data_IF_780513524476
#
_entry.id   IF_780513524476
#
_cell.length_a   1.000
_cell.length_b   1.000
_cell.length_c   1.000
_cell.angle_alpha   90.00
_cell.angle_beta   90.00
_cell.angle_gamma   90.00
#
_symmetry.space_group_name_H-M   'P 1'
#
loop_
_entity.id
_entity.type
_entity.pdbx_description
1 polymer ?
#
# COMPACT_ATOMS: atom_id res chain seq x y z
N UNK A 1 -26.64 -12.83 13.27
CA UNK A 1 -26.89 -13.77 12.96
C UNK A 1 -27.42 -14.00 11.19
N UNK A 2 -26.67 -14.83 10.22
CA UNK A 2 -27.33 -14.84 8.92
C UNK A 2 -28.60 -14.31 7.94
N UNK A 3 -28.77 -13.80 7.56
CA UNK A 3 -30.52 -13.92 7.03
C UNK A 3 -30.35 -14.67 5.87
N UNK A 4 -31.36 -15.06 5.21
CA UNK A 4 -31.65 -15.82 4.19
C UNK A 4 -31.60 -14.74 3.26
N UNK A 5 -31.07 -14.68 2.27
CA UNK A 5 -31.13 -13.95 0.86
C UNK A 5 -32.33 -13.65 0.34
N UNK A 6 -32.99 -15.16 -0.21
CA UNK A 6 -34.10 -14.91 -0.98
C UNK A 6 -35.52 -14.90 -0.07
N UNK A 7 -36.09 -13.86 -0.67
CA UNK A 7 -37.34 -13.21 0.62
C UNK A 7 -38.64 -14.43 0.31
N UNK A 8 -38.57 -14.88 -0.54
CA UNK A 8 -39.90 -16.22 -0.82
C UNK A 8 -39.33 -17.12 0.21
N UNK A 9 -38.38 -18.16 0.61
CA UNK A 9 -37.15 -18.44 1.08
C UNK A 9 -37.60 -18.44 3.01
N UNK A 10 -37.38 -17.02 2.95
CA UNK A 10 -37.87 -16.35 4.24
C UNK A 10 -39.06 -16.20 4.29
N UNK A 11 -40.30 -16.18 3.66
CA UNK A 11 -41.64 -15.67 4.08
C UNK A 11 -41.89 -17.52 4.28
N UNK A 12 -41.44 -18.68 3.35
CA UNK A 12 -41.68 -19.78 3.97
C UNK A 12 -41.44 -20.55 4.98
N UNK A 13 -40.55 -19.87 5.41
CA UNK A 13 -40.00 -19.96 7.00
C UNK A 13 -40.73 -19.58 8.25
N UNK A 14 -41.14 -18.33 7.24
CA UNK A 14 -42.11 -17.81 8.91
C UNK A 14 -43.60 -18.28 8.42
N UNK A 15 -44.02 -18.52 7.40
CA UNK A 15 -45.15 -19.78 7.89
C UNK A 15 -45.39 -20.94 7.84
N UNK A 16 -43.86 -21.67 8.40
CA UNK A 16 -43.97 -23.34 8.43
C UNK A 16 -43.84 -22.90 10.06
N UNK A 17 -43.51 -21.75 11.25
CA UNK A 17 -43.70 -21.25 12.41
C UNK A 17 -45.20 -21.85 12.77
N UNK A 18 -46.29 -21.98 11.74
CA UNK A 18 -48.08 -21.83 12.66
C UNK A 18 -48.09 -23.62 12.00
N UNK A 19 -47.33 -23.81 11.54
CA UNK A 19 -47.47 -25.47 11.22
C UNK A 19 -47.35 -26.89 12.50
N UNK A 20 -48.31 -27.42 12.21
CA UNK A 20 -48.11 -28.26 13.28
C UNK A 20 -46.59 -28.71 13.31
N UNK A 21 -46.33 -29.65 14.56
CA UNK A 21 -44.89 -30.06 14.89
C UNK A 21 -44.21 -30.96 13.79
N UNK A 22 -45.21 -32.21 13.77
CA UNK A 22 -44.77 -33.46 12.97
C UNK A 22 -44.73 -33.22 11.52
N UNK A 23 -45.72 -32.03 11.08
CA UNK A 23 -44.86 -31.53 9.64
C UNK A 23 -43.98 -30.91 9.82
N UNK A 24 -44.16 -29.90 10.54
CA UNK A 24 -42.47 -29.38 10.66
C UNK A 24 -41.62 -30.14 10.73
N UNK A 25 -41.42 -31.11 11.40
CA UNK A 25 -40.11 -32.17 11.29
C UNK A 25 -39.76 -33.09 10.21
N UNK A 26 -41.03 -33.35 9.23
CA UNK A 26 -41.08 -33.27 7.71
C UNK A 26 -40.38 -33.28 7.06
N UNK A 27 -41.05 -31.92 7.02
CA UNK A 27 -40.06 -30.73 6.17
C UNK A 27 -38.85 -30.07 6.31
N UNK A 28 -38.16 -30.28 8.12
CA UNK A 28 -36.92 -30.31 8.26
C UNK A 28 -35.98 -31.11 7.23
N UNK A 29 -36.23 -32.41 7.58
CA UNK A 29 -35.78 -33.77 6.91
C UNK A 29 -35.98 -33.63 5.33
N UNK A 30 -37.36 -33.01 4.41
CA UNK A 30 -37.24 -32.63 3.49
C UNK A 30 -36.74 -31.43 2.90
N UNK A 31 -36.63 -30.59 3.29
CA UNK A 31 -35.52 -29.59 3.56
C UNK A 31 -33.65 -29.65 3.67
N UNK A 32 -33.25 -30.80 3.99
CA UNK A 32 -32.41 -31.64 4.27
C UNK A 32 -32.14 -32.70 3.06
N UNK A 33 -32.85 -33.33 2.86
CA UNK A 33 -32.75 -33.96 1.51
C UNK A 33 -32.76 -33.22 0.36
N UNK A 34 -33.28 -32.19 0.35
CA UNK A 34 -32.87 -31.11 -0.82
C UNK A 34 -31.50 -30.57 -1.03
N UNK A 35 -31.02 -30.09 0.38
CA UNK A 35 -29.96 -29.88 0.52
C UNK A 35 -28.94 -30.87 -0.41
N UNK A 36 -28.86 -31.58 -0.28
CA UNK A 36 -27.90 -32.69 -0.61
C UNK A 36 -28.64 -33.11 -2.28
N UNK A 37 -29.09 -32.29 -2.91
CA UNK A 37 -29.89 -32.80 -4.39
C UNK A 37 -29.57 -31.87 -4.94
N UNK A 38 -29.21 -30.02 -4.42
CA UNK A 38 -28.83 -29.50 -5.10
C UNK A 38 -27.41 -29.28 -5.72
N UNK A 39 -27.36 -28.18 -6.75
CA UNK A 39 -26.02 -28.64 -7.77
C UNK A 39 -25.28 -26.62 -7.35
N UNK A 40 -24.34 -26.68 -7.12
CA UNK A 40 -24.25 -25.30 -6.84
C UNK A 40 -24.36 -24.63 -8.06
N UNK A 41 -24.38 -24.99 -9.27
CA UNK A 41 -23.66 -24.72 -10.74
C UNK A 41 -25.03 -24.21 -11.54
N UNK A 42 -26.00 -24.63 -10.94
CA UNK A 42 -27.51 -25.13 -11.95
C UNK A 42 -27.88 -23.50 -10.82
N UNK A 43 -29.74 -23.53 -11.54
CA UNK A 43 -30.59 -22.72 -10.97
C UNK A 43 -31.81 -23.38 -11.24
N UNK A 44 -32.23 -23.12 -9.71
CA UNK A 44 -33.78 -23.44 -9.38
C UNK A 44 -35.22 -22.70 -9.00
N UNK A 45 -35.97 -23.06 -9.80
CA UNK A 45 -36.90 -22.06 -9.78
C UNK A 45 -37.38 -22.58 -8.14
N UNK A 46 -38.19 -20.98 -7.60
CA UNK A 46 -38.82 -21.01 -6.26
C UNK A 46 -39.65 -22.05 -6.08
N UNK A 47 -40.78 -22.91 -6.54
CA UNK A 47 -41.65 -23.31 -6.93
C UNK A 47 -41.19 -25.02 -6.58
N UNK A 48 -39.88 -25.04 -7.25
CA UNK A 48 -39.68 -26.31 -7.07
C UNK A 48 -38.95 -26.64 -6.00
N UNK A 49 -38.14 -25.67 -4.98
CA UNK A 49 -38.06 -26.04 -4.07
C UNK A 49 -39.15 -25.85 -2.94
N UNK A 50 -39.85 -24.70 -2.85
CA UNK A 50 -41.53 -25.12 -2.19
C UNK A 50 -41.83 -26.32 -2.30
N UNK A 51 -42.06 -27.13 -3.46
CA UNK A 51 -42.48 -28.41 -3.37
C UNK A 51 -41.81 -28.98 -2.68
N UNK A 52 -40.16 -29.27 -2.77
CA UNK A 52 -39.92 -30.30 -2.50
C UNK A 52 -39.31 -30.54 -0.66
N UNK A 53 -39.69 -29.12 0.25
CA UNK A 53 -39.72 -28.69 1.39
C UNK A 53 -41.11 -28.73 1.90
N UNK A 54 -42.11 -28.42 1.42
CA UNK A 54 -44.02 -28.64 2.02
C UNK A 54 -44.47 -29.87 0.95
N UNK A 55 -44.14 -30.13 -0.01
CA UNK A 55 -45.18 -31.37 -0.53
C UNK A 55 -45.99 -30.48 -1.26
N UNK A 56 -46.32 -29.23 -1.68
CA UNK A 56 -47.64 -28.40 -1.77
C UNK A 56 -46.56 -27.27 -3.40
N UNK A 57 -47.49 -27.43 -4.20
CA UNK A 57 -46.97 -26.47 -5.52
C UNK A 57 -47.69 -25.14 -4.85
N UNK A 58 -47.11 -23.79 -4.91
CA UNK A 58 -47.76 -22.99 -5.10
C UNK A 58 -48.91 -22.31 -6.25
N UNK A 59 -49.57 -21.40 -6.24
CA UNK A 59 -49.77 -20.74 -7.47
C UNK A 59 -49.09 -19.92 -8.38
N UNK A 60 -48.89 -20.31 -9.58
CA UNK A 60 -48.05 -20.04 -10.39
C UNK A 60 -47.77 -18.90 -10.54
N UNK A 61 -47.02 -17.97 -10.00
CA UNK A 61 -46.66 -16.68 -10.42
C UNK A 61 -45.83 -16.18 -11.88
N UNK A 62 -46.90 -15.28 -12.64
CA UNK A 62 -46.12 -14.86 -13.82
C UNK A 62 -44.60 -15.16 -13.99
N UNK A 63 -44.28 -14.56 -13.34
CA UNK A 63 -42.67 -15.01 -13.18
C UNK A 63 -42.18 -15.27 -12.16
N UNK A 64 -41.41 -16.62 -11.73
CA UNK A 64 -40.96 -17.48 -11.02
C UNK A 64 -39.63 -16.99 -11.05
N UNK A 65 -39.36 -16.60 -9.54
CA UNK A 65 -38.14 -16.60 -8.39
C UNK A 65 -37.10 -17.55 -9.02
N UNK A 66 -36.03 -17.43 -9.51
CA UNK A 66 -35.19 -18.48 -9.73
C UNK A 66 -33.80 -18.34 -8.83
N UNK A 67 -33.45 -18.87 -8.60
CA UNK A 67 -32.32 -19.45 -7.05
C UNK A 67 -30.86 -19.80 -7.55
N UNK A 68 -29.95 -19.26 -7.83
CA UNK A 68 -28.72 -19.98 -8.23
C UNK A 68 -28.44 -20.85 -7.00
N UNK A 69 -28.07 -22.26 -7.28
CA UNK A 69 -27.77 -22.70 -6.23
C UNK A 69 -26.79 -22.60 -4.85
N UNK A 70 -25.45 -22.26 -5.12
CA UNK A 70 -24.84 -21.52 -4.49
C UNK A 70 -25.62 -20.79 -3.43
N UNK A 71 -26.36 -19.47 -3.81
CA UNK A 71 -27.03 -18.91 -2.61
C UNK A 71 -27.70 -19.61 -1.99
N UNK A 72 -28.57 -20.40 -2.74
CA UNK A 72 -29.86 -21.86 -2.21
C UNK A 72 -29.13 -22.65 -0.84
N UNK A 73 -28.35 -22.94 -1.42
CA UNK A 73 -27.54 -23.68 -0.35
C UNK A 73 -26.93 -22.89 0.70
N UNK A 74 -26.26 -21.83 0.69
CA UNK A 74 -26.55 -20.76 1.75
C UNK A 74 -27.32 -20.39 2.77
N UNK A 75 -28.50 -20.46 1.64
CA UNK A 75 -30.01 -20.15 2.43
C UNK A 75 -30.78 -21.60 3.18
N UNK A 76 -30.44 -22.44 2.17
CA UNK A 76 -30.89 -23.78 3.11
C UNK A 76 -30.26 -24.31 4.72
N UNK A 77 -29.17 -23.84 4.31
CA UNK A 77 -28.19 -23.86 5.78
C UNK A 77 -28.73 -22.72 6.88
N UNK A 78 -29.09 -21.82 6.21
CA UNK A 78 -29.84 -21.22 7.45
C UNK A 78 -31.18 -21.34 8.30
N UNK A 79 -31.96 -21.80 7.02
CA UNK A 79 -33.22 -22.51 6.64
C UNK A 79 -33.48 -23.67 7.79
N UNK A 80 -32.04 -24.73 7.69
CA UNK A 80 -32.38 -25.37 8.57
C UNK A 80 -31.97 -25.62 9.94
N UNK A 81 -31.08 -24.51 9.98
CA UNK A 81 -30.37 -23.92 11.67
C UNK A 81 -31.54 -23.44 12.06
N UNK A 82 -31.98 -22.40 11.37
CA UNK A 82 -33.87 -22.01 12.34
C UNK A 82 -34.56 -22.73 12.16
N UNK A 83 -34.98 -23.73 11.81
CA UNK A 83 -35.91 -24.70 11.55
C UNK A 83 -35.62 -25.90 12.80
N UNK A 84 -34.03 -26.38 12.77
CA UNK A 84 -33.86 -27.05 13.84
C UNK A 84 -34.25 -26.37 15.23
N UNK A 85 -34.08 -25.20 14.88
CA UNK A 85 -33.92 -24.33 16.92
C UNK A 85 -34.94 -24.42 17.12
N UNK A 86 -36.25 -24.96 16.66
CA UNK A 86 -37.15 -24.95 17.41
C UNK A 86 -37.79 -26.40 17.86
N UNK A 87 -36.55 -27.01 16.74
CA UNK A 87 -37.08 -28.64 17.23
C UNK A 87 -36.53 -29.52 17.77
N UNK A 88 -35.24 -28.54 18.43
CA UNK A 88 -34.11 -28.97 19.43
C UNK A 88 -34.69 -30.42 19.74
N UNK A 89 -34.07 -31.53 19.41
CA UNK A 89 -33.79 -32.25 20.45
C UNK A 89 -33.26 -32.94 21.19
N UNK A 90 -32.77 -33.12 22.67
CA UNK A 90 -31.16 -33.86 23.19
C UNK A 90 -30.65 -34.57 22.27
N UNK A 91 -29.24 -34.20 21.94
CA UNK A 91 -28.10 -35.01 21.40
C UNK A 91 -28.09 -36.38 21.62
N UNK A 92 -28.69 -36.89 22.60
CA UNK A 92 -28.49 -38.20 23.12
C UNK A 92 -30.31 -38.94 22.50
N UNK A 93 -31.01 -38.24 21.96
CA UNK A 93 -32.29 -38.83 21.49
C UNK A 93 -31.98 -38.96 19.79
N UNK A 94 -30.76 -38.30 19.36
CA UNK A 94 -31.01 -37.93 17.76
C UNK A 94 -30.80 -39.76 16.94
N UNK A 95 -30.77 -40.77 17.92
CA UNK A 95 -30.60 -41.83 16.60
C UNK A 95 -29.26 -42.07 16.65
N UNK A 96 -28.59 -41.35 16.59
CA UNK A 96 -27.27 -41.46 15.85
C UNK A 96 -26.30 -40.64 17.02
N UNK A 97 -24.64 -40.74 16.94
CA UNK A 97 -23.80 -39.90 17.47
C UNK A 97 -23.98 -38.43 16.87
N UNK A 98 -23.83 -37.52 17.62
CA UNK A 98 -23.85 -36.06 17.30
C UNK A 98 -22.65 -35.00 17.56
N UNK A 99 -21.87 -35.01 16.92
CA UNK A 99 -20.82 -34.20 17.46
C UNK A 99 -20.88 -32.32 17.49
N UNK A 100 -20.02 -32.43 18.56
CA UNK A 100 -20.13 -30.65 18.53
C UNK A 100 -18.87 -29.89 17.36
N UNK A 101 -18.71 -28.64 17.72
CA UNK A 101 -17.49 -28.01 16.36
C UNK A 101 -16.23 -28.30 17.08
N UNK A 102 -15.92 -28.27 18.61
CA UNK A 102 -14.52 -28.59 19.16
C UNK A 102 -14.80 -30.12 19.15
N UNK A 103 -15.32 -30.98 19.01
CA UNK A 103 -15.11 -32.47 18.72
C UNK A 103 -15.11 -32.91 17.24
N UNK A 104 -15.22 -32.66 16.38
CA UNK A 104 -14.94 -32.55 14.61
C UNK A 104 -13.68 -31.76 14.68
N UNK A 105 -13.22 -30.40 15.35
CA UNK A 105 -12.26 -30.08 15.33
C UNK A 105 -10.84 -31.07 15.98
N UNK A 106 -11.15 -31.79 16.95
CA UNK A 106 -10.33 -32.90 17.78
C UNK A 106 -10.14 -33.80 17.02
N UNK A 107 -11.14 -34.31 16.42
CA UNK A 107 -11.55 -35.58 15.58
C UNK A 107 -10.48 -35.60 14.65
N UNK A 108 -10.87 -34.34 13.62
CA UNK A 108 -10.16 -34.16 12.70
C UNK A 108 -8.54 -33.28 12.46
N UNK A 109 -8.15 -33.05 13.95
CA UNK A 109 -6.78 -32.43 14.24
C UNK A 109 -7.22 -31.23 13.50
N UNK A 110 -8.07 -30.45 13.04
CA UNK A 110 -8.30 -29.13 12.28
C UNK A 110 -8.84 -28.26 13.39
N UNK A 111 -8.68 -26.61 12.89
CA UNK A 111 -9.24 -25.72 13.56
C UNK A 111 -10.73 -25.70 13.59
N UNK A 112 -10.90 -24.99 14.68
CA UNK A 112 -12.60 -24.67 14.70
C UNK A 112 -12.59 -23.64 13.66
N UNK A 113 -12.26 -22.75 13.01
CA UNK A 113 -12.35 -22.28 11.49
C UNK A 113 -12.23 -22.87 10.84
N UNK A 114 -11.29 -24.12 10.63
CA UNK A 114 -11.75 -24.95 9.24
C UNK A 114 -13.09 -25.34 9.47
N UNK A 115 -13.91 -26.18 10.78
CA UNK A 115 -15.03 -26.54 10.83
C UNK A 115 -15.93 -25.56 10.54
N UNK A 116 -15.80 -24.35 10.88
CA UNK A 116 -17.10 -23.16 10.42
C UNK A 116 -16.17 -23.16 8.72
N UNK A 117 -15.75 -23.18 7.94
CA UNK A 117 -15.14 -23.08 6.67
C UNK A 117 -15.73 -24.23 5.92
N UNK A 118 -15.90 -25.60 6.25
CA UNK A 118 -16.65 -26.99 6.25
C UNK A 118 -17.97 -26.94 5.66
N UNK A 119 -18.79 -26.14 6.87
CA UNK A 119 -20.26 -25.83 6.57
C UNK A 119 -20.41 -24.98 5.26
N UNK A 120 -19.62 -23.81 5.26
CA UNK A 120 -19.15 -23.16 4.10
C UNK A 120 -19.51 -24.05 2.62
N UNK A 121 -19.08 -25.40 2.65
CA UNK A 121 -19.10 -26.21 1.60
C UNK A 121 -20.30 -27.77 1.73
N UNK A 122 -20.83 -27.40 2.83
CA UNK A 122 -21.94 -28.49 2.00
C UNK A 122 -22.00 -29.42 3.81
N UNK A 123 -21.28 -29.14 4.84
CA UNK A 123 -21.32 -29.62 6.08
C UNK A 123 -22.34 -28.79 6.79
N UNK A 124 -23.55 -29.81 7.04
CA UNK A 124 -24.57 -29.39 7.47
C UNK A 124 -24.73 -29.59 8.92
N UNK A 125 -25.52 -28.49 9.69
CA UNK A 125 -25.32 -28.37 10.93
C UNK A 125 -27.22 -28.26 11.31
N UNK A 126 -27.25 -29.05 12.70
CA UNK A 126 -28.75 -28.91 13.01
C UNK A 126 -28.91 -28.13 14.51
N UNK A 127 -29.44 -27.49 15.32
CA UNK A 127 -29.62 -27.51 16.67
C UNK A 127 -29.76 -28.38 17.45
N UNK A 128 -28.91 -28.83 18.28
CA UNK A 128 -29.59 -29.56 19.26
C UNK A 128 -29.19 -28.98 20.61
N UNK A 129 -29.88 -29.73 21.35
CA UNK A 129 -29.46 -29.98 23.31
C UNK A 129 -29.04 -30.80 23.80
N UNK A 130 -27.28 -30.07 24.09
CA UNK A 130 -26.26 -30.95 24.45
C UNK A 130 -26.32 -30.93 26.24
N UNK A 131 -25.52 -31.85 26.91
CA UNK A 131 -25.36 -31.38 28.25
C UNK A 131 -25.27 -30.48 29.00
N UNK A 132 -25.80 -29.80 29.81
CA UNK A 132 -26.04 -28.58 30.58
C UNK A 132 -27.27 -27.64 29.82
N UNK A 133 -28.23 -28.43 28.65
CA UNK A 133 -29.31 -27.72 28.48
C UNK A 133 -29.32 -26.52 27.57
N UNK A 134 -27.77 -26.18 27.16
CA UNK A 134 -27.28 -25.54 25.92
C UNK A 134 -27.76 -25.54 24.51
N UNK A 135 -28.80 -25.09 23.54
CA UNK A 135 -28.60 -24.90 22.16
C UNK A 135 -27.55 -24.94 21.23
N UNK A 136 -26.81 -25.83 21.02
CA UNK A 136 -25.80 -25.88 20.00
C UNK A 136 -25.96 -26.34 18.75
N UNK A 137 -24.79 -26.13 17.68
CA UNK A 137 -24.92 -26.82 16.48
C UNK A 137 -24.41 -27.97 16.69
N UNK A 138 -25.21 -29.16 16.23
CA UNK A 138 -24.67 -30.37 16.17
C UNK A 138 -24.66 -31.14 14.87
N UNK A 139 -23.54 -32.09 14.59
CA UNK A 139 -22.76 -32.50 13.33
C UNK A 139 -23.34 -34.04 13.77
N UNK A 140 -24.51 -34.45 13.24
CA UNK A 140 -25.09 -36.00 12.99
C UNK A 140 -23.73 -37.17 12.16
N UNK A 141 -23.61 -37.77 12.95
CA UNK A 141 -22.27 -38.59 12.46
C UNK A 141 -22.28 -39.02 10.84
N UNK A 142 -23.31 -39.70 10.47
CA UNK A 142 -24.00 -39.93 8.91
C UNK A 142 -23.75 -38.61 8.25
N UNK A 143 -23.80 -37.48 8.71
CA UNK A 143 -23.82 -35.90 7.66
C UNK A 143 -22.26 -35.81 7.45
N UNK A 144 -21.54 -35.90 8.85
CA UNK A 144 -20.10 -35.90 8.83
C UNK A 144 -19.15 -36.93 8.11
N UNK A 145 -19.69 -38.27 8.27
CA UNK A 145 -19.15 -39.37 7.14
C UNK A 145 -19.65 -39.13 5.68
N UNK A 146 -20.47 -38.19 5.28
CA UNK A 146 -21.15 -38.23 4.00
C UNK A 146 -20.39 -37.44 3.30
N UNK A 147 -19.94 -36.08 4.14
CA UNK A 147 -19.10 -35.00 4.29
C UNK A 147 -17.75 -35.07 4.01
N UNK A 148 -16.55 -35.96 4.45
CA UNK A 148 -15.74 -36.83 4.32
C UNK A 148 -15.56 -37.41 2.87
N UNK A 149 -16.61 -38.21 3.20
CA UNK A 149 -16.74 -39.13 1.33
C UNK A 149 -16.69 -38.41 0.44
N UNK A 150 -17.33 -36.98 -0.16
CA UNK A 150 -17.55 -36.20 -0.71
C UNK A 150 -16.42 -35.47 -0.96
N UNK A 151 -15.84 -35.31 0.43
CA UNK A 151 -14.64 -33.92 -0.21
C UNK A 151 -13.31 -34.91 0.72
N UNK A 152 -12.45 -36.14 0.44
CA UNK A 152 -11.93 -36.53 0.72
C UNK A 152 -10.12 -35.67 0.98
N UNK A 153 -9.68 -34.91 -0.26
CA UNK A 153 -9.22 -34.11 -0.74
C UNK A 153 -9.32 -33.03 0.89
N UNK A 154 -10.11 -32.39 0.72
CA UNK A 154 -9.82 -30.86 1.51
C UNK A 154 -10.04 -31.48 2.95
N UNK A 155 -10.51 -32.67 3.34
CA UNK A 155 -10.09 -33.76 4.79
C UNK A 155 -9.00 -33.40 4.96
N UNK A 156 -8.06 -34.45 4.02
CA UNK A 156 -6.91 -34.77 4.45
C UNK A 156 -5.97 -33.94 4.31
N UNK A 157 -5.78 -32.84 3.24
CA UNK A 157 -5.30 -31.62 3.23
C UNK A 157 -5.47 -30.71 4.62
N UNK A 158 -6.69 -30.91 5.29
CA UNK A 158 -6.66 -29.58 6.37
C UNK A 158 -5.98 -30.83 7.69
N UNK A 159 -6.66 -32.00 7.68
CA UNK A 159 -5.58 -32.38 8.95
C UNK A 159 -3.89 -32.61 8.64
N UNK A 160 -3.60 -32.54 7.58
CA UNK A 160 -2.13 -32.51 7.44
C UNK A 160 -1.43 -30.92 8.15
N UNK A 161 -2.18 -30.07 8.17
CA UNK A 161 -1.74 -28.36 8.45
C UNK A 161 -1.08 -28.63 9.81
N UNK A 162 0.23 -28.81 9.71
CA UNK A 162 0.86 -29.27 10.97
C UNK A 162 0.78 -27.71 12.00
N UNK A 163 0.01 -27.78 13.02
CA UNK A 163 -0.05 -27.08 13.66
C UNK A 163 1.00 -26.67 14.68
N UNK A 164 2.05 -25.76 14.79
CA UNK A 164 2.97 -25.66 15.79
C UNK A 164 2.50 -25.50 17.07
N UNK A 165 2.85 -26.51 18.28
CA UNK A 165 2.90 -26.18 19.71
C UNK A 165 3.60 -25.48 19.87
N UNK A 166 3.45 -24.76 21.17
CA UNK A 166 3.63 -23.69 21.99
C UNK A 166 5.13 -23.86 22.44
N UNK A 167 5.68 -24.47 22.35
CA UNK A 167 6.73 -24.93 22.32
C UNK A 167 7.56 -25.15 21.34
N UNK A 168 7.33 -25.68 20.27
CA UNK A 168 8.21 -25.66 18.74
C UNK A 168 8.22 -23.81 18.22
N UNK A 169 7.04 -23.07 18.47
CA UNK A 169 7.04 -21.55 18.61
C UNK A 169 7.84 -20.52 19.03
N UNK A 170 8.64 -21.19 20.47
CA UNK A 170 9.03 -20.82 21.39
C UNK A 170 10.43 -20.66 21.34
N UNK A 171 10.76 -22.01 20.73
CA UNK A 171 12.06 -22.66 19.80
C UNK A 171 12.73 -22.03 18.66
N UNK A 172 11.86 -22.11 17.83
CA UNK A 172 11.81 -20.83 16.65
C UNK A 172 12.15 -19.63 16.30
N UNK A 173 11.47 -18.80 18.05
CA UNK A 173 11.73 -17.18 17.82
C UNK A 173 13.34 -17.54 18.83
N UNK A 174 13.68 -18.57 19.82
CA UNK A 174 14.90 -18.46 20.35
C UNK A 174 16.07 -18.45 19.22
N UNK A 175 15.35 -19.40 18.29
CA UNK A 175 16.57 -19.26 17.47
C UNK A 175 16.95 -18.25 16.09
N UNK A 176 15.66 -18.05 16.05
CA UNK A 176 15.91 -16.66 15.04
C UNK A 176 16.63 -15.67 15.73
N UNK A 177 16.26 -15.31 16.93
CA UNK A 177 17.41 -14.15 17.39
C UNK A 177 18.47 -14.57 18.08
N UNK A 178 18.93 -15.67 17.90
CA UNK A 178 20.42 -16.38 18.00
C UNK A 178 20.98 -16.26 16.55
N UNK A 179 20.44 -16.22 15.70
CA UNK A 179 20.81 -15.97 14.55
C UNK A 179 21.26 -14.73 13.77
N UNK A 180 19.79 -13.99 14.06
CA UNK A 180 20.05 -12.80 13.60
C UNK A 180 20.85 -11.63 14.46
N UNK A 181 21.49 -12.24 15.86
CA UNK A 181 22.70 -11.77 16.61
C UNK A 181 24.01 -11.95 16.39
N UNK A 182 23.98 -13.43 15.45
CA UNK A 182 25.29 -13.96 15.32
C UNK A 182 25.76 -13.88 14.11
N UNK A 183 24.73 -13.63 13.05
CA UNK A 183 25.39 -13.45 11.62
C UNK A 183 24.63 -12.28 10.53
N UNK A 184 25.40 -11.85 9.64
CA UNK A 184 25.05 -10.70 9.10
C UNK A 184 23.76 -11.18 7.65
N UNK A 185 23.46 -12.27 8.00
CA UNK A 185 22.34 -12.81 7.12
C UNK A 185 21.15 -12.15 6.83
N UNK A 186 20.65 -11.81 5.41
CA UNK A 186 19.34 -11.11 5.84
C UNK A 186 18.16 -12.24 6.46
N UNK A 187 17.00 -11.25 6.90
CA UNK A 187 15.52 -12.09 7.68
C UNK A 187 15.30 -13.48 6.52
N UNK A 188 15.38 -13.18 4.99
CA UNK A 188 15.15 -14.43 4.56
C UNK A 188 15.88 -15.92 4.28
N UNK A 189 16.93 -15.40 4.49
CA UNK A 189 17.74 -16.56 4.68
C UNK A 189 17.80 -17.16 5.55
N UNK A 190 17.73 -16.25 7.06
CA UNK A 190 17.55 -16.68 8.15
C UNK A 190 16.12 -17.60 8.15
N UNK A 191 15.26 -16.98 7.88
CA UNK A 191 13.86 -17.93 7.95
C UNK A 191 13.94 -19.06 6.75
N UNK A 192 14.70 -18.86 5.81
CA UNK A 192 15.06 -20.24 4.79
C UNK A 192 15.51 -21.41 5.43
N UNK A 193 16.70 -21.28 6.36
CA UNK A 193 17.68 -21.67 7.41
C UNK A 193 17.03 -22.43 8.41
N UNK A 194 16.18 -21.96 9.10
CA UNK A 194 15.72 -22.62 10.11
C UNK A 194 13.79 -23.15 9.67
N UNK A 195 13.63 -23.14 8.88
CA UNK A 195 12.70 -23.52 7.81
C UNK A 195 13.40 -24.82 7.65
N UNK A 196 13.93 -25.27 6.93
CA UNK A 196 14.99 -26.17 6.50
C UNK A 196 15.12 -26.77 7.80
N UNK A 197 15.53 -26.42 9.03
CA UNK A 197 16.66 -27.25 10.67
C UNK A 197 14.80 -27.40 10.68
N UNK A 198 14.24 -27.48 11.21
CA UNK A 198 12.44 -27.55 11.62
C UNK A 198 11.98 -28.07 10.79
N UNK A 199 11.87 -28.31 9.67
CA UNK A 199 10.84 -29.40 8.73
C UNK A 199 9.62 -28.55 8.84
N UNK A 200 10.13 -26.90 8.09
CA UNK A 200 8.79 -25.98 8.56
C UNK A 200 8.89 -25.41 7.02
N UNK A 201 7.41 -25.77 7.16
CA UNK A 201 7.11 -24.19 5.78
C UNK A 201 7.96 -22.65 5.90
N UNK A 202 8.62 -22.53 4.86
CA UNK A 202 9.30 -21.31 4.98
C UNK A 202 8.53 -20.05 5.34
N UNK A 203 7.23 -20.25 4.59
CA UNK A 203 6.28 -18.87 4.91
C UNK A 203 5.55 -18.84 6.30
N UNK A 204 4.95 -20.44 7.03
CA UNK A 204 4.66 -20.46 8.36
C UNK A 204 5.22 -19.93 9.16
N UNK A 205 6.64 -19.96 9.11
CA UNK A 205 7.87 -19.57 9.74
C UNK A 205 8.07 -18.14 9.76
N UNK A 206 8.02 -17.34 8.38
CA UNK A 206 7.62 -16.11 8.57
C UNK A 206 6.88 -15.31 8.82
N UNK A 207 5.82 -15.92 8.63
CA UNK A 207 4.39 -15.53 9.58
C UNK A 207 4.42 -15.10 10.90
N UNK A 208 4.95 -16.05 11.17
CA UNK A 208 5.59 -16.47 13.16
C UNK A 208 5.72 -15.55 12.94
N UNK A 209 7.37 -15.28 12.69
CA UNK A 209 8.40 -13.84 13.08
C UNK A 209 7.48 -13.00 12.91
N UNK A 210 7.41 -12.63 11.85
CA UNK A 210 6.22 -11.15 11.47
C UNK A 210 5.45 -10.92 12.93
N UNK A 211 4.87 -12.24 13.43
CA UNK A 211 3.63 -11.64 14.50
C UNK A 211 3.89 -11.68 15.80
N UNK A 212 4.97 -12.47 15.61
CA UNK A 212 5.83 -12.25 16.77
C UNK A 212 6.29 -10.42 17.19
N UNK A 213 7.49 -10.20 16.05
CA UNK A 213 7.69 -8.83 16.18
C UNK A 213 6.20 -7.23 15.82
N UNK A 214 5.62 -7.67 15.65
CA UNK A 214 4.57 -6.82 15.91
C UNK A 214 3.56 -6.71 17.25
N UNK A 215 3.49 -8.03 17.72
CA UNK A 215 3.10 -8.19 19.12
C UNK A 215 3.64 -7.94 20.19
N UNK A 216 5.56 -7.79 19.90
CA UNK A 216 6.51 -7.35 20.89
C UNK A 216 7.41 -6.07 20.03
N UNK A 217 7.04 -5.09 20.12
CA UNK A 217 8.02 -3.97 19.55
C UNK A 217 8.96 -3.58 19.45
N UNK A 218 9.06 -3.92 21.36
CA UNK A 218 10.18 -3.71 22.14
C UNK A 218 11.48 -4.92 22.05
N UNK A 219 11.19 -6.22 21.74
CA UNK A 219 11.68 -7.36 21.82
C UNK A 219 12.07 -7.75 19.97
N UNK A 220 12.72 -6.78 19.16
CA UNK A 220 12.54 -7.18 17.91
C UNK A 220 13.23 -8.55 17.78
N UNK A 221 13.10 -9.37 16.74
CA UNK A 221 13.88 -10.33 16.55
C UNK A 221 14.87 -10.31 15.40
N UNK A 222 14.69 -9.50 14.42
CA UNK A 222 15.51 -8.78 13.41
C UNK A 222 16.07 -7.94 13.92
N UNK A 223 17.49 -7.47 13.60
CA UNK A 223 18.29 -6.01 13.72
C UNK A 223 17.30 -4.83 13.01
N UNK A 224 17.29 -5.47 11.58
CA UNK A 224 16.77 -4.69 10.37
C UNK A 224 15.16 -4.57 11.09
N UNK A 225 14.36 -3.48 10.84
CA UNK A 225 12.78 -3.45 11.04
C UNK A 225 12.25 -3.49 9.86
N UNK A 226 10.96 -4.59 9.67
CA UNK A 226 10.44 -4.79 8.55
C UNK A 226 9.54 -3.89 7.62
N UNK A 227 8.83 -3.85 6.61
CA UNK A 227 8.31 -2.96 6.24
C UNK A 227 8.68 -1.64 5.42
N UNK A 228 8.31 -0.56 4.67
CA UNK A 228 8.52 0.53 3.94
C UNK A 228 8.88 1.19 5.17
N UNK A 229 10.26 1.95 4.93
CA UNK A 229 10.82 3.16 6.18
C UNK A 229 9.55 4.00 6.46
N UNK A 230 9.35 4.62 7.86
CA UNK A 230 8.37 5.69 7.75
C UNK A 230 8.57 7.31 7.31
N UNK A 231 7.89 7.66 6.79
CA UNK A 231 7.59 8.81 6.15
C UNK A 231 8.76 9.87 7.04
N UNK A 232 8.68 10.06 8.08
CA UNK A 232 9.77 10.56 9.42
C UNK A 232 11.48 10.10 9.22
N UNK A 233 11.59 8.98 8.95
CA UNK A 233 12.95 8.41 8.81
C UNK A 233 13.23 8.86 7.42
N UNK A 234 12.59 8.47 6.37
CA UNK A 234 12.64 8.56 5.28
C UNK A 234 13.03 10.00 4.85
N UNK A 235 12.72 11.48 5.53
CA UNK A 235 12.71 12.30 5.70
C UNK A 235 14.08 12.46 5.85
N UNK A 236 14.39 12.80 7.08
CA UNK A 236 15.40 12.76 8.31
C UNK A 236 16.58 12.10 7.47
N UNK A 237 16.46 10.71 6.87
CA UNK A 237 17.74 10.09 6.19
C UNK A 237 18.21 11.57 5.15
N UNK A 238 16.78 11.54 4.35
CA UNK A 238 17.26 12.62 3.10
C UNK A 238 17.74 13.97 3.61
N UNK A 239 17.33 14.62 4.49
CA UNK A 239 17.93 15.77 5.32
C UNK A 239 19.46 15.49 5.97
N UNK A 240 20.08 14.33 6.72
CA UNK A 240 21.52 14.02 6.42
C UNK A 240 22.49 13.99 5.09
N UNK A 241 21.48 13.23 4.28
CA UNK A 241 21.89 13.10 2.97
C UNK A 241 22.34 14.42 2.49
N UNK A 242 21.85 15.61 2.16
CA UNK A 242 21.58 16.59 2.00
C UNK A 242 22.51 17.67 2.80
N UNK A 243 22.92 17.13 4.31
CA UNK A 243 24.42 17.55 4.99
C UNK A 243 25.37 17.21 4.57
N UNK A 244 25.76 16.11 3.42
CA UNK A 244 26.82 15.81 3.33
C UNK A 244 27.28 14.41 3.83
N UNK A 245 26.27 13.58 5.08
CA UNK A 245 26.39 12.82 5.55
C UNK A 245 26.78 11.33 4.61
N UNK A 246 27.43 10.32 4.62
CA UNK A 246 28.32 9.17 3.60
C UNK A 246 27.32 8.51 3.17
N UNK A 247 26.92 7.89 2.35
CA UNK A 247 25.65 6.41 2.29
C UNK A 247 26.16 5.59 3.32
N UNK A 248 27.44 5.26 3.25
CA UNK A 248 27.63 4.00 4.37
C UNK A 248 27.18 4.44 5.86
N UNK A 249 27.07 5.47 6.24
CA UNK A 249 27.01 6.03 7.47
C UNK A 249 25.87 6.07 7.63
N UNK A 250 24.74 6.62 6.73
CA UNK A 250 23.14 6.46 6.22
C UNK A 250 22.62 4.90 6.58
N UNK A 251 22.94 3.63 6.01
CA UNK A 251 22.93 2.65 6.01
C UNK A 251 23.35 2.26 7.41
N UNK A 252 23.96 2.40 8.19
CA UNK A 252 24.01 2.01 9.15
C UNK A 252 23.23 2.41 10.62
N UNK A 253 23.47 3.97 10.36
CA UNK A 253 22.00 4.51 10.96
C UNK A 253 20.66 4.29 11.34
N UNK A 254 20.23 4.00 9.67
CA UNK A 254 18.91 4.02 9.51
C UNK A 254 18.77 2.07 9.50
N UNK A 255 19.98 1.31 9.25
CA UNK A 255 19.57 -0.20 9.39
C UNK A 255 19.60 -0.45 7.98
N UNK A 256 19.53 -0.04 7.25
CA UNK A 256 19.18 -0.01 5.62
C UNK A 256 20.20 -0.86 4.36
N UNK A 257 19.60 -1.31 3.25
CA UNK A 257 20.90 -1.51 2.04
C UNK A 257 21.19 -0.67 1.55
N UNK A 258 22.01 -0.41 0.87
CA UNK A 258 22.63 0.36 -0.28
C UNK A 258 21.35 0.69 -1.10
N UNK A 259 20.83 0.10 -2.11
CA UNK A 259 19.67 -0.19 -2.80
C UNK A 259 19.04 0.69 -1.90
N UNK A 260 18.41 0.49 -0.71
CA UNK A 260 16.97 1.24 0.02
C UNK A 260 17.51 2.32 -0.30
N UNK A 261 18.55 2.82 0.99
CA UNK A 261 18.85 4.38 0.77
C UNK A 261 19.11 4.66 -0.64
N UNK A 262 19.29 4.65 -1.31
CA UNK A 262 19.62 4.87 -2.67
C UNK A 262 17.97 4.96 -3.30
N UNK A 263 17.49 4.45 -3.05
CA UNK A 263 15.70 4.41 -3.72
C UNK A 263 14.93 5.10 -2.77
N UNK A 264 15.24 5.55 -1.24
CA UNK A 264 14.83 6.68 -0.11
C UNK A 264 15.33 8.17 -1.09
N UNK A 265 16.59 8.36 -1.37
CA UNK A 265 17.35 9.64 -2.04
C UNK A 265 16.74 9.90 -3.23
N UNK A 266 16.49 8.99 -4.30
CA UNK A 266 15.95 9.21 -5.05
C UNK A 266 14.33 9.54 -5.36
N UNK A 267 13.68 9.28 -4.82
CA UNK A 267 12.21 9.48 -4.38
C UNK A 267 12.26 10.98 -3.90
N UNK A 268 13.09 11.32 -2.99
CA UNK A 268 12.99 12.64 -2.12
C UNK A 268 13.10 13.61 -3.21
N UNK A 269 14.42 13.42 -3.68
CA UNK A 269 15.07 14.44 -5.04
C UNK A 269 13.65 14.40 -6.05
N UNK A 270 13.27 13.23 -6.28
CA UNK A 270 12.06 12.97 -7.86
C UNK A 270 10.96 14.26 -7.12
N UNK A 271 10.49 13.87 -5.53
CA UNK A 271 9.54 14.62 -5.24
C UNK A 271 9.76 16.15 -4.65
N UNK A 272 11.03 16.40 -4.57
CA UNK A 272 11.48 17.93 -4.32
C UNK A 272 11.39 18.82 -6.38
N UNK A 273 11.86 17.97 -6.66
CA UNK A 273 11.68 18.47 -8.16
C UNK A 273 10.32 18.46 -8.49
N UNK A 274 9.35 17.24 -8.41
CA UNK A 274 8.20 17.73 -8.97
C UNK A 274 7.66 18.59 -7.99
N UNK A 275 7.84 19.13 -6.79
CA UNK A 275 7.19 20.75 -6.28
C UNK A 275 7.75 21.58 -6.36
N UNK A 276 8.81 21.68 -6.96
CA UNK A 276 9.28 23.16 -7.90
C UNK A 276 8.10 23.48 -8.77
N UNK A 277 8.06 24.80 -8.83
CA UNK A 277 6.99 25.90 -9.95
C UNK A 277 8.52 25.70 -10.63
N UNK A 278 7.79 25.87 -11.97
CA UNK A 278 9.13 25.55 -13.20
C UNK A 278 8.24 26.55 -14.30
N UNK A 279 8.33 27.84 -14.22
CA UNK A 279 7.91 28.75 -15.10
C UNK A 279 8.65 29.20 -16.14
N UNK A 280 8.34 29.16 -17.42
CA UNK A 280 9.50 29.52 -18.50
C UNK A 280 8.60 30.23 -19.93
N UNK A 281 9.17 31.32 -20.12
CA UNK A 281 8.54 31.89 -21.65
C UNK A 281 8.66 31.14 -22.91
N UNK A 282 7.13 30.77 -23.31
CA UNK A 282 7.46 30.01 -24.54
C UNK A 282 8.10 30.69 -25.54
N UNK A 283 8.76 29.82 -26.73
CA UNK A 283 9.37 30.43 -27.78
C UNK A 283 9.01 28.97 -28.79
N UNK A 284 8.55 29.66 -29.95
CA UNK A 284 8.48 28.22 -31.07
C UNK A 284 9.60 28.07 -31.60
N UNK A 285 10.74 27.92 -31.18
CA UNK A 285 12.04 27.76 -31.44
C UNK A 285 12.34 26.35 -30.78
N UNK A 286 11.56 26.53 -29.73
CA UNK A 286 11.92 25.29 -28.51
C UNK A 286 11.35 24.26 -29.03
N UNK A 287 10.07 24.25 -30.06
CA UNK A 287 9.85 22.92 -30.71
C UNK A 287 10.52 22.26 -31.51
N UNK A 288 11.65 22.54 -32.11
CA UNK A 288 12.08 22.85 -33.47
C UNK A 288 12.87 20.93 -32.60
N UNK A 289 13.58 20.44 -33.87
CA UNK A 289 14.02 19.16 -33.39
C UNK A 289 15.50 19.52 -33.23
N UNK A 290 15.81 20.37 -34.09
CA UNK A 290 17.66 20.78 -33.55
C UNK A 290 17.50 21.80 -32.32
N UNK A 291 16.73 22.24 -32.00
CA UNK A 291 16.64 23.74 -30.76
C UNK A 291 17.81 23.30 -29.73
N UNK A 292 17.60 22.09 -29.14
CA UNK A 292 18.35 21.22 -28.71
C UNK A 292 20.41 21.07 -28.98
N UNK A 293 20.51 20.91 -29.82
CA UNK A 293 21.94 21.28 -30.51
C UNK A 293 22.30 22.83 -30.45
N UNK A 294 21.53 23.50 -30.99
CA UNK A 294 21.69 24.65 -31.58
C UNK A 294 21.64 25.68 -30.24
N UNK A 295 20.82 25.42 -28.88
CA UNK A 295 20.92 26.16 -27.85
C UNK A 295 22.05 25.33 -26.71
N UNK A 296 21.83 24.43 -26.44
CA UNK A 296 22.97 23.59 -25.82
C UNK A 296 23.99 23.12 -26.24
N UNK A 297 24.46 22.88 -27.59
CA UNK A 297 25.65 22.36 -28.21
C UNK A 297 26.78 23.20 -28.46
N UNK A 298 26.32 24.98 -28.04
CA UNK A 298 27.61 25.59 -27.35
C UNK A 298 28.29 25.81 -26.01
N UNK A 299 29.28 25.16 -25.72
CA UNK A 299 29.61 25.23 -24.05
C UNK A 299 29.14 26.43 -23.69
N UNK A 300 28.86 26.47 -22.39
CA UNK A 300 28.46 27.08 -21.15
C UNK A 300 29.72 27.77 -20.88
N UNK A 301 30.78 28.81 -21.27
CA UNK A 301 31.73 29.15 -21.04
C UNK A 301 32.16 30.81 -21.47
N UNK A 302 31.32 31.29 -20.04
CA UNK A 302 31.81 32.95 -19.68
C UNK A 302 32.92 32.80 -18.79
N UNK A 303 34.23 33.69 -19.34
CA UNK A 303 35.48 33.87 -18.79
C UNK A 303 34.96 34.63 -17.54
N UNK A 304 34.66 33.81 -16.70
CA UNK A 304 34.57 34.87 -15.02
C UNK A 304 36.05 35.16 -14.71
N UNK A 305 36.27 36.32 -14.33
CA UNK A 305 37.52 36.50 -13.80
C UNK A 305 37.16 36.52 -12.41
N UNK A 306 37.58 35.61 -11.65
CA UNK A 306 37.67 34.73 -9.96
C UNK A 306 37.85 36.25 -9.26
N UNK A 307 37.48 37.06 -8.78
CA UNK A 307 37.50 37.68 -7.45
C UNK A 307 38.12 37.24 -6.24
N UNK A 308 39.62 37.75 -5.82
CA UNK A 308 40.31 37.22 -4.23
C UNK A 308 39.39 36.85 -3.62
N UNK A 309 37.70 37.69 -3.26
CA UNK A 309 36.79 37.11 -2.51
C UNK A 309 35.76 37.26 -3.18
N UNK A 310 34.83 36.19 -2.86
CA UNK A 310 33.48 35.93 -3.53
C UNK A 310 32.66 36.37 -2.38
N UNK A 311 31.79 37.52 -2.80
CA UNK A 311 30.87 37.86 -1.96
C UNK A 311 29.83 37.70 -2.94
N UNK A 312 28.58 37.22 -2.57
CA UNK A 312 27.55 36.84 -3.34
C UNK A 312 26.44 38.28 -3.25
N UNK A 313 26.22 38.39 -4.43
CA UNK A 313 25.06 40.03 -4.35
C UNK A 313 24.26 39.38 -3.72
N UNK A 314 23.47 38.43 -3.54
CA UNK A 314 22.39 38.18 -2.57
C UNK A 314 22.38 37.91 -1.07
N UNK A 315 23.62 38.49 -0.75
CA UNK A 315 23.50 38.82 1.08
C UNK A 315 23.77 40.26 0.84
N UNK A 316 23.77 41.28 0.06
CA UNK A 316 24.13 42.68 -0.05
C UNK A 316 22.97 43.51 0.47
N UNK A 317 22.28 43.11 1.19
CA UNK A 317 20.58 43.76 1.33
C UNK A 317 20.61 44.77 2.78
N UNK A 318 22.42 44.95 3.57
CA UNK A 318 22.07 45.44 4.67
C UNK A 318 22.90 47.27 4.55
N UNK A 319 22.10 48.02 5.16
CA UNK A 319 22.88 49.82 4.71
C UNK A 319 24.23 50.04 4.97
N UNK A 320 25.12 49.02 5.69
CA UNK A 320 26.38 49.26 6.21
C UNK A 320 27.53 48.38 4.90
N UNK A 321 26.33 47.81 3.71
CA UNK A 321 27.63 46.89 2.83
C UNK A 321 27.69 48.26 1.10
N UNK A 322 27.39 49.21 1.22
CA UNK A 322 27.31 49.83 0.27
C UNK A 322 28.85 50.21 -0.80
N UNK A 323 30.01 49.83 -0.28
CA UNK A 323 31.39 49.77 -0.81
C UNK A 323 31.48 48.69 -1.21
N UNK A 324 30.94 47.40 -0.50
CA UNK A 324 30.97 46.10 -0.95
C UNK A 324 29.95 45.63 -2.16
N UNK A 325 29.42 46.39 -2.49
CA UNK A 325 28.12 46.47 -3.44
C UNK A 325 28.99 47.01 -4.44
N UNK A 326 29.26 48.90 -4.33
CA UNK A 326 29.93 48.96 -5.35
C UNK A 326 31.62 48.43 -5.62
N UNK A 327 32.00 47.61 -4.91
CA UNK A 327 32.95 46.61 -5.32
C UNK A 327 32.70 45.64 -6.10
N UNK A 328 31.59 44.65 -6.04
CA UNK A 328 30.92 43.93 -7.01
C UNK A 328 30.73 44.43 -8.45
N UNK A 329 30.22 45.40 -8.28
CA UNK A 329 30.12 46.24 -9.27
C UNK A 329 31.02 46.31 -10.39
N UNK A 330 32.08 46.34 -9.88
CA UNK A 330 33.47 46.77 -10.67
C UNK A 330 33.97 45.59 -11.50
N UNK A 331 33.69 45.07 -10.31
CA UNK A 331 34.59 43.34 -11.16
C UNK A 331 33.55 42.53 -11.88
N UNK A 332 32.11 42.32 -12.12
CA UNK A 332 31.26 41.88 -12.73
C UNK A 332 31.17 42.21 -14.37
N UNK A 333 31.28 41.18 -14.67
CA UNK A 333 32.02 41.17 -16.75
C UNK A 333 30.40 41.81 -17.24
N UNK A 334 30.36 43.30 -17.92
CA UNK A 334 29.28 43.24 -18.82
C UNK A 334 28.92 42.50 -20.01
N UNK A 335 27.81 42.05 -20.29
CA UNK A 335 27.26 41.02 -21.10
C UNK A 335 26.95 42.08 -22.33
N UNK A 336 26.96 41.68 -23.20
CA UNK A 336 26.52 42.46 -24.83
C UNK A 336 24.96 41.51 -25.18
N UNK A 337 24.33 42.91 -25.97
CA UNK A 337 22.95 42.13 -26.12
C UNK A 337 23.22 40.50 -26.62
N UNK A 338 24.13 40.41 -27.52
CA UNK A 338 23.94 38.74 -28.24
C UNK A 338 24.15 38.23 -26.99
N UNK A 339 24.96 37.69 -25.94
CA UNK A 339 25.10 37.03 -25.10
C UNK A 339 24.05 37.33 -24.24
N UNK A 340 23.46 38.43 -23.78
CA UNK A 340 21.95 38.10 -22.95
C UNK A 340 20.74 37.50 -23.67
N UNK A 341 20.63 37.71 -24.72
CA UNK A 341 19.69 36.93 -25.71
C UNK A 341 19.76 35.72 -25.64
N UNK A 342 21.19 35.04 -25.41
CA UNK A 342 21.93 33.81 -26.30
C UNK A 342 21.60 33.10 -24.59
N UNK A 343 21.94 33.71 -23.07
CA UNK A 343 22.15 33.06 -21.58
C UNK A 343 20.12 33.23 -21.60
N UNK A 344 19.53 33.99 -21.69
CA UNK A 344 17.81 34.46 -21.54
C UNK A 344 17.13 32.97 -22.39
N UNK A 345 17.67 33.01 -24.10
CA UNK A 345 17.19 31.82 -24.37
C UNK A 345 17.51 30.24 -24.09
N UNK A 346 18.25 30.21 -23.68
CA UNK A 346 19.04 28.97 -23.03
C UNK A 346 18.48 28.62 -21.27
N UNK A 347 18.50 29.50 -20.57
CA UNK A 347 17.87 30.14 -19.26
C UNK A 347 16.42 29.11 -19.66
N UNK A 348 15.82 29.88 -20.52
CA UNK A 348 13.92 29.42 -20.59
C UNK A 348 14.09 27.84 -21.29
N UNK A 349 14.95 27.73 -22.31
CA UNK A 349 14.66 26.37 -22.87
C UNK A 349 15.61 25.53 -21.95
N UNK A 350 16.28 25.12 -21.09
CA UNK A 350 16.52 24.54 -19.72
C UNK A 350 15.54 24.13 -19.28
N UNK A 351 14.68 25.65 -18.65
CA UNK A 351 12.93 25.15 -17.82
C UNK A 351 12.40 24.78 -18.80
N UNK A 352 12.10 24.22 -20.32
CA UNK A 352 11.32 24.45 -20.64
C UNK A 352 11.37 22.60 -20.95
N UNK A 353 12.77 22.25 -21.41
CA UNK A 353 12.97 20.81 -20.98
C UNK A 353 12.59 19.96 -19.57
N UNK A 354 12.84 20.60 -18.32
CA UNK A 354 12.51 20.19 -17.29
C UNK A 354 10.95 19.98 -17.20
N UNK A 355 10.51 21.11 -17.65
CA UNK A 355 9.23 21.37 -17.61
C UNK A 355 8.20 19.83 -18.85
N UNK A 356 8.85 19.65 -19.87
CA UNK A 356 8.21 18.69 -21.03
C UNK A 356 8.89 17.10 -20.04
N UNK A 357 10.00 17.14 -19.44
CA UNK A 357 10.63 15.95 -19.28
C UNK A 357 10.71 15.37 -17.75
N UNK A 358 9.61 16.14 -17.20
CA UNK A 358 9.65 15.94 -15.34
C UNK A 358 8.48 14.81 -15.13
N UNK A 359 7.40 15.11 -16.57
CA UNK A 359 5.87 13.64 -16.41
C UNK A 359 6.28 12.66 -16.38
N UNK A 360 7.74 12.30 -17.01
CA UNK A 360 8.34 11.04 -17.46
C UNK A 360 8.73 9.88 -15.54
N UNK A 361 9.36 10.95 -14.86
CA UNK A 361 9.47 10.57 -13.37
C UNK A 361 8.46 9.75 -12.77
N UNK A 362 8.12 8.65 -12.59
CA UNK A 362 7.29 7.21 -12.00
C UNK A 362 7.92 7.54 -10.49
N UNK A 363 7.47 8.09 -9.66
CA UNK A 363 7.20 7.80 -7.96
C UNK A 363 7.81 6.42 -7.78
N UNK A 364 7.03 4.98 -8.88
CA UNK A 364 7.01 3.78 -8.53
C UNK A 364 8.42 3.05 -8.54
N UNK A 365 9.16 3.71 -10.08
CA UNK A 365 10.50 3.36 -10.11
C UNK A 365 10.90 4.89 -11.15
N UNK A 366 11.92 5.05 -10.44
CA UNK A 366 12.78 6.46 -10.58
C UNK A 366 13.95 5.60 -11.48
N UNK A 367 14.25 6.75 -12.74
CA UNK A 367 15.40 6.61 -13.58
C UNK A 367 16.05 7.81 -12.72
N UNK A 368 17.26 7.23 -12.27
CA UNK A 368 18.31 8.17 -11.56
C UNK A 368 19.31 8.93 -12.66
N UNK A 369 19.28 8.40 -14.02
CA UNK A 369 20.12 8.90 -14.71
C UNK A 369 18.93 10.48 -15.25
N UNK A 370 17.74 10.11 -15.61
CA UNK A 370 17.02 11.18 -15.76
C UNK A 370 16.72 12.36 -15.17
N UNK A 371 16.67 11.67 -13.83
CA UNK A 371 16.64 12.26 -12.40
C UNK A 371 17.68 13.64 -12.39
N UNK A 372 18.94 12.68 -12.52
CA UNK A 372 20.25 13.80 -12.53
C UNK A 372 20.38 14.52 -13.57
N UNK A 373 19.81 14.18 -14.73
CA UNK A 373 19.86 15.10 -15.61
C UNK A 373 18.92 16.55 -15.64
N UNK A 374 18.20 16.47 -15.29
CA UNK A 374 17.08 17.40 -14.79
C UNK A 374 17.06 18.38 -13.83
N UNK A 375 18.16 17.76 -12.87
CA UNK A 375 18.57 18.26 -11.68
C UNK A 375 19.72 19.02 -12.37
N UNK A 376 20.42 18.49 -13.41
CA UNK A 376 21.61 19.92 -13.69
C UNK A 376 21.23 20.47 -14.46
N UNK A 377 19.91 20.62 -15.36
CA UNK A 377 19.42 21.38 -16.41
C UNK A 377 18.85 22.70 -15.36
N UNK A 378 18.58 22.59 -14.42
CA UNK A 378 17.95 23.49 -13.17
C UNK A 378 19.38 24.14 -12.22
N UNK A 379 20.25 23.44 -12.32
CA UNK A 379 21.36 23.66 -11.73
C UNK A 379 21.92 24.89 -12.48
N UNK A 380 22.33 24.48 -13.97
CA UNK A 380 22.40 25.27 -14.98
C UNK A 380 21.82 26.47 -15.55
N UNK A 381 20.60 26.59 -15.53
CA UNK A 381 19.80 27.73 -15.27
C UNK A 381 19.30 28.74 -14.00
N UNK A 382 19.74 28.22 -13.25
CA UNK A 382 20.28 28.91 -12.03
C UNK A 382 20.92 30.02 -11.84
N UNK A 383 22.43 28.90 -12.57
CA UNK A 383 23.74 29.67 -12.85
C UNK A 383 23.17 30.73 -13.66
N UNK A 384 22.94 30.66 -14.61
CA UNK A 384 22.61 31.95 -16.07
C UNK A 384 21.47 32.58 -15.23
N UNK A 385 20.44 32.72 -14.34
CA UNK A 385 19.77 33.37 -13.44
C UNK A 385 20.70 34.84 -13.13
N UNK A 386 21.64 33.68 -12.06
CA UNK A 386 22.47 34.47 -11.19
C UNK A 386 23.82 35.28 -12.04
N UNK A 387 23.91 34.88 -13.15
CA UNK A 387 24.94 35.98 -14.15
C UNK A 387 24.06 36.86 -14.86
N UNK A 388 22.30 36.72 -15.33
CA UNK A 388 22.03 37.34 -16.16
C UNK A 388 21.25 38.68 -14.52
N UNK A 389 21.05 38.07 -13.42
CA UNK A 389 21.09 39.30 -12.49
C UNK A 389 22.29 40.37 -12.04
N UNK A 390 23.46 39.66 -12.12
CA UNK A 390 24.64 39.94 -12.04
C UNK A 390 24.95 41.23 -12.57
N UNK A 391 25.32 40.58 -14.01
CA UNK A 391 25.36 41.51 -15.30
C UNK A 391 24.48 42.68 -15.26
N UNK A 392 23.18 43.10 -14.69
CA UNK A 392 22.07 43.71 -14.75
C UNK A 392 22.16 44.91 -13.61
N UNK A 393 22.73 44.12 -12.44
CA UNK A 393 23.12 45.27 -11.39
C UNK A 393 23.71 46.42 -11.32
N UNK A 394 24.21 46.50 -12.31
CA UNK A 394 24.87 47.66 -12.58
C UNK A 394 23.67 48.53 -13.07
N UNK A 395 23.01 48.44 -14.12
CA UNK A 395 21.73 49.28 -14.80
C UNK A 395 21.31 49.50 -13.58
N UNK A 396 20.56 48.79 -12.39
CA UNK A 396 19.34 49.06 -11.61
C UNK A 396 20.63 50.34 -10.85
N UNK A 397 21.94 49.86 -10.10
CA UNK A 397 22.36 51.49 -9.77
C UNK A 397 22.79 52.86 -10.07
N UNK A 398 22.66 52.79 -11.80
CA UNK A 398 22.86 53.79 -12.58
C UNK A 398 21.80 54.11 -12.91
N UNK A 399 20.44 53.78 -12.81
CA UNK A 399 19.36 54.71 -12.97
C UNK A 399 19.07 55.18 -10.86
N UNK A 400 18.98 54.54 -10.36
CA UNK A 400 18.75 54.53 -8.43
C UNK A 400 19.48 55.96 -8.46
N UNK A 401 20.68 55.99 -9.09
CA UNK A 401 21.75 57.44 -9.14
C UNK A 401 21.41 58.39 -9.86
N UNK A 402 20.14 58.38 -10.51
CA UNK A 402 20.38 59.46 -11.19
C UNK A 402 18.93 60.46 -10.43
N UNK A 403 18.01 59.21 -9.75
CA UNK A 403 16.79 59.23 -9.67
C UNK A 403 16.94 59.87 -7.56
N UNK A 404 18.33 60.23 -7.05
CA UNK A 404 18.27 60.16 -5.68
C UNK A 404 19.22 61.27 -5.38
N UNK A 405 19.21 62.26 -4.39
CA UNK A 405 20.33 63.03 -3.71
C UNK A 405 20.69 62.87 -2.36
N UNK A 406 20.01 61.64 -1.78
CA UNK A 406 20.22 61.42 -0.39
C UNK A 406 20.27 59.43 -0.34
N UNK A 407 21.34 59.51 0.61
CA UNK A 407 21.96 58.25 0.54
C UNK A 407 21.32 57.20 1.22
N UNK A 408 19.74 56.84 2.15
CA UNK A 408 18.93 56.39 2.46
C UNK A 408 18.19 56.17 1.76
N UNK A 409 17.89 57.09 0.56
CA UNK A 409 16.87 57.06 -0.42
C UNK A 409 17.46 56.54 -1.78
N UNK A 410 18.45 55.78 -2.20
CA UNK A 410 19.15 55.16 -2.78
C UNK A 410 18.93 53.74 -2.52
N UNK A 411 19.53 53.56 -1.37
CA UNK A 411 19.51 52.04 -0.78
C UNK A 411 18.14 51.52 -1.23
N UNK A 412 17.08 51.93 -0.68
CA UNK A 412 15.82 51.52 -1.29
C UNK A 412 15.25 51.20 -2.33
N UNK A 413 15.95 52.56 -3.58
CA UNK A 413 15.64 52.12 -5.00
C UNK A 413 16.44 51.18 -4.95
N UNK A 414 17.82 50.88 -5.03
CA UNK A 414 18.68 49.38 -5.37
C UNK A 414 17.89 48.33 -5.21
N UNK A 415 17.75 48.33 -4.15
CA UNK A 415 16.53 47.56 -2.92
C UNK A 415 15.36 46.74 -4.06
N UNK A 416 14.51 47.90 -4.38
CA UNK A 416 13.55 47.57 -5.31
C UNK A 416 13.68 47.33 -6.40
N UNK A 417 14.92 47.87 -7.05
CA UNK A 417 15.13 47.95 -8.42
C UNK A 417 15.24 46.17 -8.76
N UNK A 418 16.61 45.87 -7.89
CA UNK A 418 16.94 44.54 -7.74
C UNK A 418 15.80 43.44 -7.54
N UNK A 419 14.75 44.13 -6.72
CA UNK A 419 13.92 42.74 -6.72
C UNK A 419 13.09 42.93 -7.93
N UNK A 420 12.64 43.51 -8.83
CA UNK A 420 12.28 44.25 -10.09
C UNK A 420 12.64 43.56 -10.82
N UNK A 421 14.22 43.30 -11.10
CA UNK A 421 15.22 42.44 -12.03
C UNK A 421 15.14 40.59 -11.60
N UNK A 422 14.40 40.27 -10.44
CA UNK A 422 14.78 39.14 -10.35
C UNK A 422 13.50 38.32 -10.31
N UNK A 423 12.11 39.24 -10.32
CA UNK A 423 10.36 38.51 -10.26
C UNK A 423 10.73 38.56 -12.68
#
# INVERSE_FOLDING_TARGET
MRRIKSPSLAQLLMQLRFTPEIKRRAQLAAAEKLFGLIEPQKQYPYDFVCFHITGFMPKSNPEPEVLPGRDLLDDLQVFISKLSARLALPATEAGEPVHTIEDLAARFHVSTKTVHRWRKRGLLARKFIFAGGQRRLGFPDSTVERFVHENPSLVTSAGAFRRLTDSERQQAIRQARGLAAKSSLSRHQITKRLAEKLGMAQETLRTLLQQHEKKYPDKPIFRRPLGRIQPADAAELYRLYKQGTGVHDLMERFDRSRATVHRIINQRRALALLARKIEHVPSDEFLQAEARTQILGRPFALERLEPERRVEPFELVGEDLLPEYLQVLKITPVLNREQEIELFRRYNYLKHLVAQERHQLKLAKIDANLLAQLEAYLDEAEEIRKMLVEANLRLVVSIAGKHTSHEASFLELVSKGNFALIQ
#
